data_IF_386441828059
#
_entry.id   IF_386441828059
#
_cell.length_a   1.000
_cell.length_b   1.000
_cell.length_c   1.000
_cell.angle_alpha   90.00
_cell.angle_beta   90.00
_cell.angle_gamma   90.00
#
_symmetry.space_group_name_H-M   'P 1'
#
loop_
_entity.id
_entity.type
_entity.pdbx_description
1 polymer ?
#
# COMPACT_ATOMS: atom_id res chain seq x y z
N UNK A 1 10.09 -19.51 -14.21
CA UNK A 1 9.43 -18.71 -15.38
C UNK A 1 9.16 -17.06 -14.80
N UNK A 2 8.44 -17.30 -13.54
CA UNK A 2 8.02 -15.83 -13.14
C UNK A 2 8.90 -14.93 -12.72
N UNK A 3 9.72 -15.35 -12.30
CA UNK A 3 11.09 -14.41 -11.65
C UNK A 3 11.67 -13.64 -12.88
N UNK A 4 11.98 -14.84 -13.92
CA UNK A 4 12.70 -14.84 -14.94
C UNK A 4 12.46 -13.69 -16.23
N UNK A 5 10.60 -13.78 -16.15
CA UNK A 5 10.15 -12.36 -16.66
C UNK A 5 10.16 -11.42 -15.97
N UNK A 6 9.73 -11.20 -14.39
CA UNK A 6 9.80 -10.12 -13.86
C UNK A 6 11.39 -9.44 -14.16
N UNK A 7 12.57 -10.05 -14.12
CA UNK A 7 13.99 -9.59 -14.69
C UNK A 7 13.92 -9.24 -16.08
N UNK A 8 13.08 -9.73 -16.79
CA UNK A 8 12.95 -9.35 -18.56
C UNK A 8 12.28 -7.92 -18.34
N UNK A 9 11.80 -7.63 -17.59
CA UNK A 9 10.73 -6.68 -17.56
C UNK A 9 11.43 -5.68 -16.77
N UNK A 10 12.64 -5.83 -16.22
CA UNK A 10 13.67 -5.19 -15.34
C UNK A 10 12.51 -4.73 -14.01
N UNK A 11 11.82 -5.57 -13.57
CA UNK A 11 10.71 -5.27 -12.04
C UNK A 11 11.75 -5.44 -10.98
N UNK A 12 11.73 -4.66 -9.68
CA UNK A 12 12.54 -4.64 -9.07
C UNK A 12 11.91 -5.39 -7.50
N UNK A 13 10.46 -5.48 -7.54
CA UNK A 13 9.84 -6.14 -6.71
C UNK A 13 8.90 -7.14 -7.20
N UNK A 14 8.63 -8.30 -6.42
CA UNK A 14 7.58 -9.53 -7.02
C UNK A 14 6.75 -9.60 -5.96
N UNK A 15 5.43 -9.27 -6.15
CA UNK A 15 3.95 -8.56 -5.27
C UNK A 15 3.24 -10.09 -5.06
N UNK A 16 2.30 -10.67 -4.28
CA UNK A 16 1.81 -11.76 -4.09
C UNK A 16 0.19 -11.07 -3.61
N UNK A 17 -1.05 -10.92 -4.76
CA UNK A 17 -1.90 -10.29 -4.50
C UNK A 17 -3.22 -10.36 -5.49
N UNK A 18 -3.92 -9.61 -5.24
CA UNK A 18 -5.54 -10.12 -5.99
C UNK A 18 -6.51 -10.92 -5.25
N UNK A 19 -6.51 -12.16 -5.48
CA UNK A 19 -6.70 -13.18 -4.25
C UNK A 19 -6.03 -12.90 -2.94
N UNK A 20 -7.16 -13.62 -1.76
CA UNK A 20 -6.09 -13.10 -0.63
C UNK A 20 -5.19 -14.03 -0.40
N UNK A 21 -3.70 -13.40 -0.51
CA UNK A 21 -2.53 -14.23 -0.79
C UNK A 21 -1.99 -15.16 0.12
N UNK A 22 -2.84 -15.04 1.47
CA UNK A 22 -2.57 -15.89 2.85
C UNK A 22 -3.06 -17.54 2.33
N UNK A 23 -4.46 -17.28 1.70
CA UNK A 23 -4.95 -19.01 1.31
C UNK A 23 -3.47 -19.96 0.56
N UNK A 24 -2.33 -18.91 0.05
CA UNK A 24 -1.85 -19.62 -0.65
C UNK A 24 0.01 -19.29 -1.00
N UNK A 25 -0.19 -18.98 0.96
CA UNK A 25 0.91 -18.33 1.27
C UNK A 25 2.70 -19.50 1.19
N UNK A 26 2.28 -21.02 0.60
CA UNK A 26 3.41 -21.89 0.75
C UNK A 26 3.66 -21.49 -0.98
N UNK A 27 2.60 -21.75 -1.72
CA UNK A 27 3.15 -21.29 -3.01
C UNK A 27 3.93 -19.79 -3.43
N UNK A 28 3.60 -18.85 -2.66
CA UNK A 28 4.44 -17.69 -2.72
C UNK A 28 5.57 -17.54 -2.14
N UNK A 29 5.66 -18.09 -1.16
CA UNK A 29 7.14 -17.80 -0.26
C UNK A 29 7.95 -19.07 -1.39
N UNK A 30 7.22 -19.99 -2.31
CA UNK A 30 8.34 -21.19 -3.43
C UNK A 30 9.07 -20.00 -4.59
N UNK A 31 7.99 -18.78 -4.83
CA UNK A 31 8.18 -18.13 -5.90
C UNK A 31 9.30 -17.16 -5.01
N UNK A 32 8.64 -16.74 -4.08
CA UNK A 32 9.46 -15.68 -3.30
C UNK A 32 11.12 -16.15 -2.83
N UNK A 33 11.47 -17.44 -2.44
CA UNK A 33 12.88 -18.16 -2.65
C UNK A 33 13.17 -17.82 -3.97
N UNK A 34 12.97 -18.16 -5.04
CA UNK A 34 13.51 -17.82 -6.22
C UNK A 34 14.13 -16.46 -6.54
N UNK A 35 12.68 -15.40 -6.12
CA UNK A 35 12.96 -14.09 -6.70
C UNK A 35 14.19 -13.47 -5.68
N UNK A 36 14.01 -13.87 -4.25
CA UNK A 36 15.06 -13.07 -3.48
C UNK A 36 16.24 -13.79 -4.18
N UNK A 37 16.70 -15.42 -4.33
CA UNK A 37 18.02 -15.30 -5.06
C UNK A 37 18.34 -14.82 -6.03
N UNK A 38 17.40 -14.24 -6.97
CA UNK A 38 17.71 -13.31 -7.86
C UNK A 38 17.72 -11.79 -7.68
N UNK A 39 17.83 -11.37 -6.29
CA UNK A 39 17.81 -9.89 -5.80
C UNK A 39 16.43 -9.05 -5.91
N UNK A 40 15.00 -9.72 -5.93
CA UNK A 40 14.17 -8.71 -6.11
C UNK A 40 13.86 -8.59 -4.67
N UNK A 41 12.95 -7.86 -4.22
CA UNK A 41 12.35 -7.47 -3.09
C UNK A 41 11.06 -8.34 -3.55
N UNK A 42 10.40 -9.08 -2.53
CA UNK A 42 8.88 -9.52 -2.13
C UNK A 42 8.13 -8.83 -1.09
N UNK A 43 6.93 -9.05 -1.76
CA UNK A 43 5.81 -8.76 -0.97
C UNK A 43 4.62 -8.81 -1.24
N UNK A 44 3.31 -9.10 0.23
CA UNK A 44 2.02 -9.24 -0.11
C UNK A 44 1.27 -7.71 0.10
N UNK A 45 -0.09 -8.52 -0.73
CA UNK A 45 -0.96 -7.42 -0.46
C UNK A 45 -2.25 -7.75 -0.35
N UNK A 46 -2.86 -8.09 1.19
CA UNK A 46 -3.41 -8.60 1.23
C UNK A 46 -4.48 -7.99 2.66
N UNK A 47 -5.96 -8.78 2.51
CA UNK A 47 -7.05 -8.41 3.68
C UNK A 47 -6.26 -8.18 5.47
N UNK A 48 -5.03 -8.81 5.44
CA UNK A 48 -4.32 -8.77 6.67
C UNK A 48 -5.05 -10.13 7.52
N UNK A 49 -6.08 -10.73 7.56
CA UNK A 49 -6.71 -11.87 8.14
C UNK A 49 -5.32 -12.84 8.59
N UNK A 50 -3.92 -12.78 8.63
CA UNK A 50 -2.92 -13.43 9.87
C UNK A 50 -3.28 -14.32 10.62
N UNK A 51 -2.77 -15.51 10.50
CA UNK A 51 -2.32 -16.05 11.78
C UNK A 51 -1.16 -15.78 12.36
N UNK A 52 -0.91 -15.66 13.96
CA UNK A 52 0.66 -15.61 14.08
C UNK A 52 1.32 -16.55 13.23
N UNK A 53 1.01 -17.76 13.18
CA UNK A 53 1.68 -19.10 12.25
C UNK A 53 2.35 -18.65 10.94
N UNK A 54 1.65 -18.10 9.97
CA UNK A 54 1.43 -17.79 8.70
C UNK A 54 2.44 -16.56 8.55
N UNK A 55 2.19 -15.59 9.34
CA UNK A 55 3.64 -14.34 9.58
C UNK A 55 4.58 -15.01 9.56
N UNK A 56 5.09 -15.33 10.75
CA UNK A 56 5.96 -16.44 11.34
C UNK A 56 7.12 -17.27 10.13
N UNK A 57 6.10 -17.87 9.44
CA UNK A 57 6.39 -18.43 8.11
C UNK A 57 6.53 -17.93 6.88
N UNK A 58 6.13 -16.44 6.87
CA UNK A 58 6.32 -15.51 5.37
C UNK A 58 7.69 -14.74 6.02
N UNK A 59 8.08 -14.12 6.96
CA UNK A 59 8.80 -13.49 7.96
C UNK A 59 9.69 -13.41 6.77
N UNK A 60 10.89 -14.36 7.00
CA UNK A 60 11.85 -13.91 6.13
C UNK A 60 11.94 -14.14 4.74
N UNK A 61 10.75 -14.35 4.09
CA UNK A 61 10.42 -14.00 2.53
C UNK A 61 9.69 -12.80 2.55
N UNK A 62 9.52 -11.88 3.21
CA UNK A 62 8.80 -10.67 2.57
C UNK A 62 9.26 -9.54 2.88
N UNK A 63 9.89 -8.31 2.50
CA UNK A 63 10.17 -7.67 2.74
C UNK A 63 9.03 -6.17 2.84
N UNK A 64 7.68 -6.28 1.74
CA UNK A 64 7.09 -5.41 2.53
C UNK A 64 5.43 -6.10 2.44
N UNK A 65 4.53 -5.42 3.07
CA UNK A 65 3.36 -5.78 3.00
C UNK A 65 2.57 -4.42 3.36
N UNK A 66 1.36 -4.45 2.30
CA UNK A 66 0.67 -3.98 2.26
C UNK A 66 -1.14 -4.21 3.15
N UNK A 67 -1.30 -3.69 4.01
CA UNK A 67 -2.69 -4.36 4.32
C UNK A 67 -3.81 -3.47 3.78
N UNK A 68 -5.25 -4.34 3.58
CA UNK A 68 -6.30 -3.62 3.49
C UNK A 68 -7.20 -3.63 4.85
N UNK A 69 -6.88 -2.33 5.47
CA UNK A 69 -8.12 -2.15 6.56
C UNK A 69 -9.03 -1.46 5.91
N UNK A 70 -9.86 -2.32 5.73
CA UNK A 70 -11.42 -1.94 5.28
C UNK A 70 -12.54 -1.23 6.19
N UNK A 71 -12.22 -1.58 7.59
CA UNK A 71 -13.23 -0.70 7.97
C UNK A 71 -12.43 -0.53 9.41
N UNK A 72 -13.10 0.14 10.34
CA UNK A 72 -12.94 0.25 11.98
C UNK A 72 -14.12 -0.23 12.90
N UNK A 73 -14.88 -0.37 12.36
CA UNK A 73 -16.16 -0.92 12.75
C UNK A 73 -16.00 -2.62 12.46
N UNK A 74 -16.62 -3.48 13.47
CA UNK A 74 -16.53 -4.99 13.45
C UNK A 74 -17.75 -5.85 13.00
N UNK A 75 -18.53 -4.83 13.21
CA UNK A 75 -20.01 -5.22 12.41
C UNK A 75 -19.84 -5.15 10.76
N UNK A 76 -19.28 -4.19 10.42
CA UNK A 76 -19.08 -3.70 9.11
C UNK A 76 -17.76 -4.93 8.73
N UNK A 77 -16.86 -5.71 9.44
CA UNK A 77 -16.11 -6.75 9.04
C UNK A 77 -16.95 -7.57 8.79
N UNK A 78 -17.77 -8.53 9.92
CA UNK A 78 -18.97 -9.33 9.84
C UNK A 78 -19.51 -9.68 8.97
N UNK A 79 -20.13 -8.16 8.08
CA UNK A 79 -20.66 -8.45 6.93
C UNK A 79 -19.85 -8.86 5.32
N UNK A 80 -18.82 -8.45 5.63
CA UNK A 80 -17.65 -9.16 5.05
C UNK A 80 -17.13 -10.38 5.24
N UNK A 81 -17.54 -10.84 6.02
CA UNK A 81 -17.09 -12.47 6.48
C UNK A 81 -16.05 -12.41 7.32
N UNK A 82 -15.48 -11.45 7.55
CA UNK A 82 -14.66 -11.33 8.78
C UNK A 82 -14.68 -10.80 9.96
N UNK A 83 -13.21 -10.53 10.67
CA UNK A 83 -13.68 -9.77 12.06
C UNK A 83 -12.29 -9.01 11.95
N UNK A 84 -12.38 -7.63 12.50
CA UNK A 84 -11.41 -6.38 12.80
C UNK A 84 -9.83 -6.85 13.69
N UNK A 85 -10.45 -7.80 14.80
CA UNK A 85 -9.87 -8.03 15.88
C UNK A 85 -7.79 -8.62 15.15
N UNK A 86 -8.15 -9.90 13.90
CA UNK A 86 -7.21 -10.40 13.69
C UNK A 86 -6.48 -9.67 12.92
N UNK A 87 -6.91 -8.82 12.15
CA UNK A 87 -6.41 -7.10 11.20
C UNK A 87 -5.37 -6.64 11.85
N UNK A 88 -5.91 -6.43 13.25
CA UNK A 88 -5.46 -5.37 13.90
C UNK A 88 -3.87 -6.26 14.81
N UNK A 89 -4.09 -7.03 14.91
CA UNK A 89 -3.13 -7.69 15.49
C UNK A 89 -2.19 -8.26 14.30
N UNK A 90 -2.23 -8.64 13.29
CA UNK A 90 -1.19 -8.45 11.70
C UNK A 90 -0.92 -7.69 11.65
N UNK A 91 -1.54 -6.50 12.07
CA UNK A 91 -1.12 -4.81 11.59
C UNK A 91 0.43 -4.77 12.60
N UNK A 92 0.21 -4.88 13.62
CA UNK A 92 0.98 -4.89 14.79
C UNK A 92 1.80 -5.92 15.06
N UNK A 93 2.12 -7.07 14.58
CA UNK A 93 2.85 -8.19 13.80
C UNK A 93 4.05 -7.52 12.75
N UNK A 94 3.34 -7.10 12.40
CA UNK A 94 4.33 -7.02 10.81
C UNK A 94 5.27 -5.90 11.43
N UNK A 95 4.65 -4.55 12.14
CA UNK A 95 5.61 -3.73 12.76
C UNK A 95 6.46 -4.48 13.10
N UNK A 96 6.26 -4.79 14.28
CA UNK A 96 7.07 -5.52 15.06
C UNK A 96 8.13 -6.24 14.61
N UNK A 97 7.74 -6.90 13.52
CA UNK A 97 8.59 -7.71 12.95
C UNK A 97 9.75 -7.18 12.12
N UNK A 98 9.94 -5.53 11.72
CA UNK A 98 10.44 -5.10 10.59
C UNK A 98 10.21 -4.81 9.17
N UNK A 99 8.81 -5.56 8.96
CA UNK A 99 8.65 -5.54 7.50
C UNK A 99 8.18 -3.82 7.24
N UNK A 100 8.64 -3.85 5.65
CA UNK A 100 7.46 -2.57 5.61
C UNK A 100 6.24 -2.34 5.41
N UNK A 101 5.92 -1.72 6.05
CA UNK A 101 3.78 -1.92 5.97
C UNK A 101 3.51 -0.19 5.87
N UNK A 102 2.62 -0.34 4.81
CA UNK A 102 1.74 0.35 4.48
C UNK A 102 0.23 0.17 4.69
N UNK A 103 -0.63 0.83 5.26
CA UNK A 103 -2.10 0.62 4.92
C UNK A 103 -3.00 1.14 4.02
N UNK A 104 -3.96 0.18 3.49
CA UNK A 104 -4.87 1.39 2.73
C UNK A 104 -6.30 1.05 2.73
N UNK A 105 -7.01 1.78 3.03
CA UNK A 105 -8.18 1.83 3.34
C UNK A 105 -9.18 2.54 1.79
N UNK A 106 -10.30 1.58 1.38
CA UNK A 106 -10.94 2.19 0.21
C UNK A 106 -12.13 2.57 1.10
N UNK A 107 -11.95 4.26 0.54
CA UNK A 107 -13.27 4.50 1.29
C UNK A 107 -14.69 4.65 0.52
N UNK A 108 -15.73 4.22 1.13
CA UNK A 108 -16.65 3.99 0.16
C UNK A 108 -18.35 4.46 1.40
N UNK A 109 -18.97 5.79 0.65
CA UNK A 109 -19.86 6.35 1.17
C UNK A 109 -21.06 5.59 1.78
N UNK A 110 -21.04 5.78 3.22
CA UNK A 110 -22.25 5.53 4.16
C UNK A 110 -21.69 3.99 4.28
N UNK A 111 -20.37 3.30 4.44
CA UNK A 111 -20.09 2.19 5.07
C UNK A 111 -18.95 2.85 5.94
N UNK A 112 -18.02 3.42 5.41
CA UNK A 112 -16.63 3.41 6.43
C UNK A 112 -16.02 4.79 6.44
N UNK A 113 -16.74 5.75 5.72
CA UNK A 113 -16.61 7.22 5.78
C UNK A 113 -16.85 8.11 6.90
N UNK A 114 -17.33 7.43 7.96
CA UNK A 114 -17.61 8.31 9.24
C UNK A 114 -16.37 9.12 9.65
N UNK A 115 -16.67 10.74 10.02
CA UNK A 115 -15.76 11.11 10.85
C UNK A 115 -14.82 10.55 12.28
N UNK A 116 -15.96 9.36 12.78
CA UNK A 116 -15.41 8.96 14.24
C UNK A 116 -15.40 7.98 13.85
N UNK A 117 -15.45 6.93 12.49
CA UNK A 117 -14.71 5.78 12.68
C UNK A 117 -13.06 6.05 11.65
N UNK A 118 -12.84 6.82 10.63
CA UNK A 118 -12.01 7.03 10.40
C UNK A 118 -10.83 7.82 11.62
N UNK A 119 -11.43 8.78 12.63
CA UNK A 119 -10.57 8.98 13.76
C UNK A 119 -9.97 7.29 13.92
N UNK A 120 -10.42 6.59 14.77
CA UNK A 120 -10.29 5.95 15.30
C UNK A 120 -8.93 4.98 14.86
N UNK A 121 -9.74 4.65 13.12
CA UNK A 121 -8.69 4.05 11.92
C UNK A 121 -7.07 4.80 12.69
N UNK A 122 -7.15 6.03 11.77
CA UNK A 122 -6.16 6.58 12.20
C UNK A 122 -5.19 6.90 13.22
N UNK A 123 -5.78 7.02 14.55
CA UNK A 123 -5.15 7.09 15.96
C UNK A 123 -4.99 5.80 16.30
N UNK A 124 -5.44 4.54 15.93
CA UNK A 124 -4.58 3.37 15.76
C UNK A 124 -3.53 3.32 14.87
N UNK A 125 -3.63 3.82 13.80
CA UNK A 125 -1.94 3.64 12.93
C UNK A 125 -1.06 4.48 13.95
N UNK A 126 -1.67 5.66 14.17
CA UNK A 126 -0.52 6.66 14.68
C UNK A 126 -0.08 6.27 16.18
N UNK A 127 -0.86 5.81 16.78
CA UNK A 127 -0.57 4.63 17.95
C UNK A 127 0.60 3.67 17.81
N UNK A 128 0.56 3.04 16.86
CA UNK A 128 1.89 2.12 16.53
C UNK A 128 2.93 2.61 15.98
N UNK A 129 2.99 3.57 14.77
CA UNK A 129 3.70 4.70 14.67
C UNK A 129 3.18 5.60 13.26
N UNK A 130 3.71 6.97 13.62
CA UNK A 130 3.34 8.04 13.02
C UNK A 130 3.83 7.90 11.40
N UNK A 131 4.83 6.86 11.57
CA UNK A 131 5.62 6.71 10.18
C UNK A 131 4.99 5.46 9.08
N UNK A 132 3.80 5.07 9.75
CA UNK A 132 3.19 4.34 8.95
C UNK A 132 2.16 4.46 7.77
N UNK A 133 2.50 4.83 6.36
CA UNK A 133 2.15 5.41 5.43
C UNK A 133 0.19 4.71 5.21
N UNK A 134 -0.39 5.40 5.57
CA UNK A 134 -1.95 5.41 5.24
C UNK A 134 -2.30 5.90 3.83
N UNK A 135 -3.05 5.28 3.02
CA UNK A 135 -3.70 5.07 2.18
C UNK A 135 -4.98 5.40 1.95
N UNK A 136 -5.70 6.20 1.55
CA UNK A 136 -7.17 6.49 1.50
C UNK A 136 -7.67 6.81 0.09
N UNK A 137 -8.18 5.60 -0.32
CA UNK A 137 -8.69 5.57 -1.89
C UNK A 137 -10.04 5.52 -2.03
N UNK A 138 -10.09 6.03 -3.27
CA UNK A 138 -11.92 6.60 -3.40
C UNK A 138 -12.23 5.21 -4.54
N UNK A 139 -13.48 5.02 -3.55
CA UNK A 139 -14.59 3.69 -4.47
C UNK A 139 -15.03 4.75 -5.14
N UNK A 140 -15.05 3.79 -6.56
CA UNK A 140 -15.96 4.07 -7.96
C UNK A 140 -16.86 2.86 -8.03
N UNK A 141 -18.31 3.31 -8.53
CA UNK A 141 -19.06 1.77 -8.55
C UNK A 141 -18.94 1.34 -10.08
N UNK A 142 -18.60 0.04 -10.10
CA UNK A 142 -18.01 -0.23 -11.43
C UNK A 142 -18.86 -2.31 -11.39
N UNK A 143 -19.52 -2.40 -12.76
CA UNK A 143 -19.74 -3.68 -13.52
C UNK A 143 -21.78 -3.83 -12.44
N UNK A 144 -21.62 -4.16 -10.95
CA UNK A 144 -22.59 -4.32 -11.10
C UNK A 144 -23.03 -3.73 -9.82
N UNK A 145 -22.37 -3.22 -9.25
CA UNK A 145 -22.02 -2.46 -7.66
C UNK A 145 -23.29 -1.22 -8.67
N UNK A 146 -24.23 -0.73 -7.90
CA UNK A 146 -24.83 0.46 -8.59
C UNK A 146 -24.70 1.27 -7.71
N UNK A 147 -24.91 0.88 -5.77
CA UNK A 147 -24.64 1.49 -4.78
C UNK A 147 -23.74 1.27 -3.87
N UNK A 148 -23.23 2.00 -3.04
CA UNK A 148 -23.45 3.49 -2.84
C UNK A 148 -22.87 4.30 -4.05
N UNK A 149 -23.05 5.66 -4.34
CA UNK A 149 -22.23 6.56 -4.86
C UNK A 149 -20.85 6.82 -4.91
N UNK A 150 -20.31 7.46 -5.70
CA UNK A 150 -18.98 7.36 -5.83
C UNK A 150 -17.94 8.11 -5.01
N UNK A 151 -17.07 7.60 -4.20
CA UNK A 151 -15.96 9.03 -3.67
C UNK A 151 -15.62 9.97 -3.85
N UNK A 152 -15.89 11.10 -3.60
CA UNK A 152 -15.82 12.49 -4.08
C UNK A 152 -13.99 13.16 -3.18
N UNK A 153 -13.79 13.77 -4.15
CA UNK A 153 -12.38 14.22 -4.06
C UNK A 153 -12.76 15.11 -2.51
N UNK A 154 -13.43 15.44 -1.89
CA UNK A 154 -13.75 16.08 -0.70
C UNK A 154 -14.08 15.32 0.72
N UNK A 155 -14.28 14.34 0.08
CA UNK A 155 -14.75 13.13 1.46
C UNK A 155 -12.80 12.85 1.54
N UNK A 156 -12.43 12.42 0.03
CA UNK A 156 -10.83 11.80 0.89
C UNK A 156 -10.12 13.01 1.29
N UNK A 157 -9.73 14.37 0.81
CA UNK A 157 -8.96 15.21 1.47
C UNK A 157 -10.05 15.66 2.86
N UNK A 158 -10.88 15.57 3.26
CA UNK A 158 -11.54 15.19 5.11
C UNK A 158 -11.29 13.84 5.39
N UNK A 159 -11.14 13.11 5.04
CA UNK A 159 -9.94 11.62 5.35
C UNK A 159 -8.47 11.98 5.93
N UNK A 160 -7.89 12.41 4.77
CA UNK A 160 -6.60 12.89 4.45
C UNK A 160 -6.54 13.88 5.79
N UNK A 161 -7.02 14.86 5.99
CA UNK A 161 -7.24 15.85 7.35
C UNK A 161 -6.62 15.32 8.42
N UNK A 162 -8.17 14.30 8.72
CA UNK A 162 -8.43 13.46 10.12
C UNK A 162 -6.83 12.63 10.24
N UNK A 163 -6.40 12.11 9.14
CA UNK A 163 -5.29 10.95 9.42
C UNK A 163 -3.86 11.77 9.69
N UNK A 164 -3.63 13.25 9.18
CA UNK A 164 -2.91 14.11 9.48
C UNK A 164 -3.48 14.54 11.08
N UNK A 165 -4.65 14.75 11.27
CA UNK A 165 -4.66 15.73 12.61
C UNK A 165 -4.43 14.02 13.89
N UNK A 166 -4.30 12.94 13.72
CA UNK A 166 -3.91 11.95 14.67
C UNK A 166 -2.53 11.97 14.44
N UNK A 167 -1.83 12.40 13.84
CA UNK A 167 -0.49 12.60 14.19
C UNK A 167 0.46 11.67 12.86
N UNK A 168 -0.21 11.00 11.62
CA UNK A 168 0.16 10.17 10.74
C UNK A 168 0.56 11.39 9.61
N UNK A 169 2.36 10.92 9.75
CA UNK A 169 3.22 12.17 8.97
C UNK A 169 3.06 11.76 7.26
N UNK A 170 2.77 10.46 6.63
CA UNK A 170 2.46 10.07 4.99
C UNK A 170 1.15 9.58 5.10
N UNK A 171 0.25 10.38 4.71
CA UNK A 171 -1.21 10.10 4.67
C UNK A 171 -0.85 10.57 2.44
N UNK A 172 -1.54 9.25 2.28
CA UNK A 172 -1.79 9.90 0.81
C UNK A 172 -3.50 9.62 0.16
N UNK A 173 -3.34 9.94 -0.04
CA UNK A 173 -5.03 10.29 -1.25
C UNK A 173 -4.67 9.85 -2.49
N UNK A 174 -5.73 9.04 -3.20
CA UNK A 174 -5.90 8.27 -4.53
C UNK A 174 -6.81 7.90 -5.15
N UNK A 175 -6.47 7.09 -6.18
CA UNK A 175 -7.74 6.82 -7.36
C UNK A 175 -8.82 7.65 -7.88
N UNK A 176 -8.11 9.09 -7.58
CA UNK A 176 -9.02 10.09 -8.16
C UNK A 176 -7.56 11.21 -8.53
N UNK A 177 -6.79 10.69 -10.07
CA UNK A 177 -5.51 11.86 -10.43
C UNK A 177 -5.99 13.06 -10.63
N UNK A 178 -4.92 13.91 -10.04
CA UNK A 178 -4.87 15.29 -10.00
C UNK A 178 -5.91 15.50 -9.00
N UNK A 179 -7.31 15.28 -8.51
CA UNK A 179 -7.83 15.79 -7.87
C UNK A 179 -7.68 16.11 -6.14
N UNK A 180 -7.07 15.48 -5.72
CA UNK A 180 -6.92 15.64 -4.24
C UNK A 180 -5.44 16.21 -4.12
N UNK A 181 -4.98 17.06 -4.91
CA UNK A 181 -3.93 18.42 -4.78
C UNK A 181 -2.44 17.98 -4.17
N UNK A 182 -1.97 18.19 -2.83
CA UNK A 182 -1.09 17.61 -2.39
C UNK A 182 -0.55 16.46 -1.75
N UNK A 183 -1.78 15.93 -1.35
CA UNK A 183 -2.10 14.15 -1.22
C UNK A 183 -1.55 13.27 -2.23
N UNK A 184 -1.27 13.13 -2.97
CA UNK A 184 -0.56 12.40 -4.50
C UNK A 184 0.97 12.49 -3.91
N UNK A 185 1.34 13.34 -3.53
CA UNK A 185 3.08 13.90 -3.51
C UNK A 185 3.45 13.42 -1.79
N UNK A 186 4.98 12.80 -1.95
CA UNK A 186 5.62 12.31 -0.77
C UNK A 186 5.89 14.05 -0.55
N UNK A 187 5.92 14.36 1.41
CA UNK A 187 6.18 15.34 1.82
C UNK A 187 7.12 15.10 2.48
N UNK A 188 8.28 15.99 3.14
CA UNK A 188 9.37 15.78 4.39
C UNK A 188 8.42 16.57 5.24
N UNK A 189 8.01 15.89 6.36
CA UNK A 189 7.63 15.86 7.90
C UNK A 189 8.32 16.80 8.41
N UNK A 190 8.93 17.18 8.65
CA UNK A 190 10.07 18.20 9.23
C UNK A 190 9.76 19.53 8.64
N UNK A 191 10.20 19.65 7.05
CA UNK A 191 10.23 20.64 6.82
C UNK A 191 9.27 21.32 5.42
N UNK A 192 8.68 20.17 5.32
CA UNK A 192 7.50 20.32 4.35
C UNK A 192 7.52 20.65 2.47
N UNK A 193 8.61 20.33 2.78
CA UNK A 193 9.42 20.32 1.35
C UNK A 193 8.80 18.94 0.43
N UNK A 194 8.01 18.96 -1.06
CA UNK A 194 7.84 17.86 -2.20
C UNK A 194 9.11 17.34 -2.13
N UNK A 195 9.25 16.04 -2.24
CA UNK A 195 10.81 15.15 -1.95
C UNK A 195 10.67 14.19 -3.09
N UNK A 196 8.89 13.75 -3.42
CA UNK A 196 8.47 13.50 -4.62
C UNK A 196 7.29 14.06 -4.76
N UNK A 197 7.07 14.38 -6.11
CA UNK A 197 6.03 14.64 -6.73
C UNK A 197 5.33 13.74 -7.96
N UNK A 198 3.70 13.57 -8.22
CA UNK A 198 3.33 12.94 -8.60
C UNK A 198 2.22 13.64 -8.92
N UNK A 199 1.85 12.62 -10.30
CA UNK A 199 0.56 13.09 -10.35
C UNK A 199 -0.60 10.93 -10.79
N UNK A 200 -1.28 10.66 -10.07
CA UNK A 200 -1.36 9.27 -9.44
C UNK A 200 -0.23 8.49 -9.20
N UNK A 201 0.11 7.60 -10.16
CA UNK A 201 0.87 6.45 -9.89
C UNK A 201 2.26 7.64 -10.99
N UNK A 202 2.30 8.46 -11.83
CA UNK A 202 3.50 9.05 -12.45
C UNK A 202 3.93 10.23 -11.43
N UNK A 203 5.51 9.29 -11.30
CA UNK A 203 6.75 10.00 -10.82
C UNK A 203 6.97 11.31 -12.02
N UNK A 204 6.56 12.63 -11.78
CA UNK A 204 6.67 14.05 -11.69
C UNK A 204 8.19 14.32 -11.79
N UNK A 205 8.60 14.31 -9.81
CA UNK A 205 10.41 14.65 -9.60
C UNK A 205 9.93 14.03 -8.52
N UNK A 206 11.15 13.74 -8.69
CA UNK A 206 11.90 12.53 -7.20
C UNK A 206 13.70 13.37 -6.91
N UNK A 207 13.17 13.59 -5.51
CA UNK A 207 14.59 14.89 -4.95
C UNK A 207 15.17 13.99 -3.77
N UNK A 208 14.11 12.87 -3.33
CA UNK A 208 15.63 12.60 -2.62
C UNK A 208 16.70 11.72 -2.58
N UNK A 209 17.87 11.95 -2.13
CA UNK A 209 19.16 12.09 -1.69
C UNK A 209 19.15 10.11 -2.05
N UNK A 210 20.45 9.97 -1.91
CA UNK A 210 20.95 8.29 -2.24
C UNK A 210 20.68 7.81 -0.97
N UNK A 211 20.40 8.22 0.34
CA UNK A 211 20.51 7.94 1.65
C UNK A 211 19.07 7.88 2.00
N UNK A 212 18.32 8.24 1.19
CA UNK A 212 16.34 8.45 1.54
C UNK A 212 16.33 9.57 2.29
N UNK A 213 16.89 10.39 1.91
CA UNK A 213 16.91 12.43 2.96
C UNK A 213 15.96 12.79 2.23
N UNK A 214 15.34 14.16 3.05
CA UNK A 214 14.88 15.15 2.47
C UNK A 214 16.31 16.34 1.89
N UNK A 215 16.73 16.76 0.78
CA UNK A 215 17.48 17.55 0.57
C UNK A 215 17.67 18.65 1.49
N UNK A 216 16.48 19.06 1.65
CA UNK A 216 16.39 20.58 1.78
C UNK A 216 16.78 20.56 3.52
N UNK A 217 16.57 19.89 4.56
CA UNK A 217 16.67 19.53 5.65
C UNK A 217 17.43 18.37 6.28
N UNK A 218 17.88 17.51 5.78
CA UNK A 218 18.64 15.98 5.76
C UNK A 218 17.83 15.19 6.63
N UNK A 219 16.38 15.36 6.67
CA UNK A 219 15.37 14.37 7.29
C UNK A 219 15.38 13.25 6.93
N UNK A 220 15.32 12.41 7.40
CA UNK A 220 15.26 10.60 6.72
C UNK A 220 13.83 10.52 6.80
N UNK A 221 13.42 10.34 5.19
CA UNK A 221 12.24 10.06 4.86
C UNK A 221 12.20 8.66 4.44
N UNK A 222 11.23 8.06 5.99
CA UNK A 222 10.75 6.39 6.07
C UNK A 222 10.40 5.62 4.33
N UNK A 223 11.10 4.87 3.95
CA UNK A 223 10.43 4.21 2.68
C UNK A 223 11.91 3.13 2.39
N UNK A 224 11.19 2.31 1.25
CA UNK A 224 12.76 1.72 0.64
C UNK A 224 12.97 2.45 -0.91
N UNK A 225 14.01 3.30 -0.96
CA UNK A 225 14.38 3.69 -1.50
C UNK A 225 15.53 3.27 -2.55
N UNK A 226 15.92 3.78 -3.62
CA UNK A 226 17.07 3.31 -4.76
C UNK A 226 17.90 4.34 -4.06
N UNK A 227 19.12 4.42 -4.28
CA UNK A 227 20.34 5.35 -4.41
C UNK A 227 19.90 6.19 -5.94
N UNK A 228 19.47 5.98 -6.45
CA UNK A 228 18.94 6.94 -7.44
C UNK A 228 17.75 6.54 -8.26
N UNK A 229 16.79 7.50 -8.61
CA UNK A 229 15.51 7.39 -8.95
C UNK A 229 16.24 6.90 -10.79
N UNK A 230 16.24 5.67 -11.38
CA UNK A 230 16.60 4.90 -12.45
C UNK A 230 15.17 5.38 -13.67
N UNK A 231 14.03 6.32 -13.21
CA UNK A 231 12.96 6.84 -13.51
C UNK A 231 11.90 5.75 -14.06
N UNK A 232 10.63 5.70 -14.06
CA UNK A 232 9.63 4.47 -14.01
C UNK A 232 9.53 3.74 -14.83
N UNK A 233 9.10 2.37 -14.80
CA UNK A 233 8.80 1.65 -15.90
C UNK A 233 7.76 1.96 -16.44
N UNK A 234 6.63 2.33 -15.81
CA UNK A 234 5.31 2.49 -16.28
C UNK A 234 4.57 3.62 -15.31
N UNK A 235 4.24 4.57 -16.41
CA UNK A 235 4.07 5.80 -16.12
C UNK A 235 2.14 5.97 -16.33
N UNK A 236 1.98 4.12 -17.19
CA UNK A 236 0.11 4.28 -17.14
C UNK A 236 0.41 3.39 -16.99
N UNK A 237 -1.27 2.31 -16.94
CA UNK A 237 -1.83 1.47 -16.54
C UNK A 237 -0.37 0.35 -17.34
N UNK A 238 0.59 -1.08 -17.00
CA UNK A 238 1.03 -1.72 -17.53
C UNK A 238 0.19 -2.58 -18.73
N UNK A 239 0.23 -2.55 -19.86
CA UNK A 239 -0.43 -3.20 -20.95
C UNK A 239 0.55 -4.23 -21.74
N UNK A 240 0.88 -5.65 -21.27
CA UNK A 240 1.72 -5.89 -21.42
C UNK A 240 1.85 -5.97 -22.94
N UNK A 241 2.89 -5.60 -23.92
CA UNK A 241 3.30 -5.95 -24.75
C UNK A 241 3.33 -7.29 -25.41
N UNK A 242 1.93 -7.55 -27.06
CA UNK A 242 2.00 -8.77 -27.15
C UNK A 242 3.30 -9.96 -27.38
N UNK A 243 4.10 -9.94 -26.10
CA UNK A 243 4.70 -11.12 -26.25
C UNK A 243 3.59 -12.35 -25.99
N UNK A 244 3.59 -13.42 -27.01
CA UNK A 244 2.73 -14.57 -26.63
C UNK A 244 2.47 -14.89 -25.32
N UNK A 245 1.11 -14.67 -24.39
CA UNK A 245 0.60 -15.84 -23.54
C UNK A 245 1.45 -16.92 -23.62
N UNK A 246 2.07 -17.14 -22.66
CA UNK A 246 2.96 -18.75 -22.51
C UNK A 246 1.79 -19.99 -22.42
N UNK A 247 0.44 -19.85 -22.79
CA UNK A 247 -0.25 -21.27 -22.45
C UNK A 247 0.65 -22.35 -21.17
N UNK A 248 0.59 -22.17 -20.30
CA UNK A 248 1.20 -22.92 -19.38
C UNK A 248 -0.67 -23.77 -19.34
N UNK A 249 -0.48 -25.05 -19.75
CA UNK A 249 -1.52 -25.42 -20.05
C UNK A 249 -0.94 -26.43 -21.56
N UNK A 250 0.05 -27.59 -20.81
CA UNK A 250 0.48 -28.82 -21.56
C UNK A 250 1.08 -29.78 -20.51
#
# INVERSE_FOLDING_TARGET
>A
ALVQDALRQGAKVLVSTYNEPLITSEWAVAVFKEAKAAGLLTGFVSNGNGTPQVLEYLRSWIDLYKVDLKSFDDRHYHELGGRIGPILDTIRRLYHMGIWLEIVTLLIPGFNDSNDELRRLTDFLAGISPEIPWHVTAFHKDYKMEDPDDTRPEDLLRAAEIGRNAGLHYVYAGNLPGTVGEHENTRCQKCGDTVIRRHSYLIEDYRLTSEGCCPSCGTAVPGRWAGKFEGQIAGRPFLPRRSRLVNILN
#
